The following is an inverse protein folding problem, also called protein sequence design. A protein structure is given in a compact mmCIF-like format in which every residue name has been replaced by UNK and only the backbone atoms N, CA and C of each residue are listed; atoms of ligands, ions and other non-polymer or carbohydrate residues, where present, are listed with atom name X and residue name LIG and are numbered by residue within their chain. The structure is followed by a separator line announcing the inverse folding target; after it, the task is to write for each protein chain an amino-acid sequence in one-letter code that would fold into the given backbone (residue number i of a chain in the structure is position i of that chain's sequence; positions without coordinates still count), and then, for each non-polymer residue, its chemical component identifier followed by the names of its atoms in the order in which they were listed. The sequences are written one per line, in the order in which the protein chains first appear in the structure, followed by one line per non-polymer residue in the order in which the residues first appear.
data_IF_631013026988
#
_entry.id   IF_631013026988
#
_cell.length_a   1.000
_cell.length_b   1.000
_cell.length_c   1.000
_cell.angle_alpha   90.00
_cell.angle_beta   90.00
_cell.angle_gamma   90.00
#
_symmetry.space_group_name_H-M   'P 1'
#
loop_
_entity.id
_entity.type
_entity.pdbx_description
1 polymer ?
#
# COMPACT_ATOMS: atom_id res chain seq x y z
N UNK A 1 -54.08 6.26 74.71
CA UNK A 1 -52.64 7.26 75.31
C UNK A 1 -52.25 5.92 74.51
N UNK A 2 -51.77 7.07 73.34
CA UNK A 2 -50.80 6.83 72.01
C UNK A 2 -49.41 6.70 72.11
N UNK A 3 -48.50 5.42 71.77
CA UNK A 3 -47.05 5.62 71.81
C UNK A 3 -46.47 5.80 70.49
N UNK A 4 -46.12 7.32 71.18
CA UNK A 4 -45.22 7.60 69.39
C UNK A 4 -43.90 7.13 69.39
N UNK A 5 -44.09 6.93 67.97
CA UNK A 5 -43.00 6.22 67.74
C UNK A 5 -41.79 7.19 67.45
N UNK A 6 -41.01 7.20 68.11
CA UNK A 6 -39.32 8.05 67.84
C UNK A 6 -38.89 7.88 66.89
N UNK A 7 -38.71 7.82 65.57
CA UNK A 7 -38.27 8.00 64.18
C UNK A 7 -37.03 9.46 64.86
N UNK A 8 -35.92 9.10 65.07
CA UNK A 8 -34.61 9.65 65.02
C UNK A 8 -33.56 9.30 66.01
N UNK A 9 -33.08 8.15 65.91
CA UNK A 9 -31.90 7.58 66.48
C UNK A 9 -30.96 6.95 65.76
N UNK A 10 -30.75 7.74 64.47
CA UNK A 10 -29.16 7.33 63.93
C UNK A 10 -28.15 7.31 64.40
N UNK A 11 -27.84 6.56 65.34
CA UNK A 11 -26.72 6.46 66.54
C UNK A 11 -25.45 7.17 65.89
N UNK A 12 -24.44 8.27 66.35
CA UNK A 12 -23.87 9.06 65.64
C UNK A 12 -22.54 8.39 65.15
N UNK A 13 -22.26 6.81 65.38
CA UNK A 13 -21.28 6.02 64.58
C UNK A 13 -22.14 5.64 63.14
N UNK A 14 -23.16 5.51 63.14
CA UNK A 14 -24.08 5.09 61.52
C UNK A 14 -24.07 6.08 60.78
N UNK A 15 -24.33 6.98 61.40
CA UNK A 15 -23.98 8.32 60.92
C UNK A 15 -22.61 8.81 60.11
N UNK A 16 -21.74 8.64 60.91
CA UNK A 16 -19.89 8.87 60.58
C UNK A 16 -19.33 7.53 59.53
N UNK A 17 -19.98 6.18 59.52
CA UNK A 17 -19.63 5.23 58.91
C UNK A 17 -20.64 5.73 57.30
N UNK A 18 -22.33 5.95 57.69
CA UNK A 18 -22.60 6.28 56.47
C UNK A 18 -21.97 7.70 55.18
N UNK A 19 -21.44 8.82 56.21
CA UNK A 19 -20.12 9.64 55.69
C UNK A 19 -19.20 9.23 55.06
N UNK A 20 -18.24 8.44 55.27
CA UNK A 20 -17.38 7.37 55.40
C UNK A 20 -17.40 6.74 53.86
N UNK A 21 -18.32 5.82 54.09
CA UNK A 21 -19.11 5.04 52.72
C UNK A 21 -19.18 6.12 51.75
N UNK A 22 -20.05 7.50 51.75
CA UNK A 22 -20.16 8.32 50.83
C UNK A 22 -19.36 8.70 50.28
N UNK A 23 -18.44 9.23 50.72
CA UNK A 23 -17.06 10.12 50.52
C UNK A 23 -16.37 9.13 49.91
N UNK A 24 -15.79 7.67 50.72
CA UNK A 24 -15.11 6.89 49.23
C UNK A 24 -15.47 6.40 48.73
N UNK A 25 -16.79 6.46 47.77
CA UNK A 25 -18.22 6.50 46.73
C UNK A 25 -17.58 7.59 45.86
N UNK A 26 -17.49 8.69 46.62
CA UNK A 26 -17.23 10.13 45.92
C UNK A 26 -15.60 10.00 45.22
N UNK A 27 -14.89 9.53 46.04
CA UNK A 27 -13.50 9.06 45.92
C UNK A 27 -13.16 8.24 44.63
N UNK A 28 -14.03 7.35 44.66
CA UNK A 28 -14.00 5.88 43.59
C UNK A 28 -14.38 6.52 42.29
N UNK A 29 -15.76 7.31 42.14
CA UNK A 29 -16.39 7.86 40.98
C UNK A 29 -15.26 8.89 40.41
N UNK A 30 -14.44 10.02 41.39
CA UNK A 30 -14.06 10.87 40.98
C UNK A 30 -12.64 10.49 40.30
N UNK A 31 -11.57 9.37 40.64
CA UNK A 31 -10.86 8.49 40.26
C UNK A 31 -11.39 8.03 38.81
N UNK A 32 -12.16 7.33 38.98
CA UNK A 32 -12.81 6.73 37.38
C UNK A 32 -13.26 8.23 36.19
N UNK A 33 -13.62 8.92 36.59
CA UNK A 33 -13.65 10.49 35.72
C UNK A 33 -12.71 10.58 35.82
N UNK A 34 -11.84 10.58 36.25
CA UNK A 34 -10.42 11.53 35.74
C UNK A 34 -9.30 10.32 35.22
N UNK A 35 -9.29 8.97 35.37
CA UNK A 35 -8.63 8.02 34.79
C UNK A 35 -9.63 8.04 33.37
N UNK A 36 -10.83 8.25 33.10
CA UNK A 36 -11.57 8.00 31.96
C UNK A 36 -11.17 9.57 30.81
N UNK A 37 -10.93 10.59 31.59
CA UNK A 37 -10.66 12.06 31.25
C UNK A 37 -9.49 11.87 30.91
N UNK A 38 -8.17 11.57 31.64
CA UNK A 38 -6.85 10.93 31.29
C UNK A 38 -7.25 10.10 30.01
N UNK A 39 -7.80 8.65 29.79
CA UNK A 39 -7.93 7.44 28.76
C UNK A 39 -8.77 8.37 27.67
N UNK A 40 -9.33 9.38 27.41
CA UNK A 40 -9.92 10.23 26.59
C UNK A 40 -8.93 11.04 25.84
N UNK A 41 -7.78 11.53 26.44
CA UNK A 41 -6.98 12.40 25.88
C UNK A 41 -5.52 11.34 25.30
N UNK A 42 -5.42 9.83 25.79
CA UNK A 42 -4.76 8.84 25.57
C UNK A 42 -4.69 8.06 24.66
N UNK A 43 -6.40 7.84 24.20
CA UNK A 43 -6.92 7.01 22.86
C UNK A 43 -6.96 7.88 21.31
N UNK A 44 -6.98 9.12 21.61
CA UNK A 44 -6.31 10.10 20.29
C UNK A 44 -5.22 10.16 20.16
N UNK A 45 -4.36 9.80 20.45
CA UNK A 45 -2.39 10.03 20.25
C UNK A 45 -2.56 8.49 19.66
N UNK A 46 -3.04 7.05 19.95
CA UNK A 46 -2.62 6.17 19.11
C UNK A 46 -3.16 6.12 18.01
N UNK A 47 -4.25 6.71 17.80
CA UNK A 47 -4.60 7.09 16.30
C UNK A 47 -4.07 7.62 14.91
N UNK A 48 -3.75 8.29 15.77
CA UNK A 48 -2.82 9.30 14.85
C UNK A 48 -1.40 8.49 14.72
N UNK A 49 -0.76 8.11 15.83
CA UNK A 49 0.68 7.07 15.69
C UNK A 49 1.14 6.12 14.78
N UNK A 50 -0.50 5.66 14.48
CA UNK A 50 -0.67 4.50 13.55
C UNK A 50 -0.57 4.99 12.37
N UNK A 51 -1.33 6.12 11.77
CA UNK A 51 -1.30 6.53 10.25
C UNK A 51 -0.28 6.72 9.84
N UNK A 52 0.52 8.03 10.79
CA UNK A 52 1.29 8.56 10.47
C UNK A 52 2.69 8.16 9.80
N UNK A 53 3.23 7.11 11.18
CA UNK A 53 4.32 6.13 10.80
C UNK A 53 4.23 4.95 10.10
N UNK A 54 3.19 4.68 9.21
CA UNK A 54 2.72 3.89 8.55
C UNK A 54 2.65 4.27 7.35
N UNK A 55 2.40 5.54 7.08
CA UNK A 55 2.09 5.94 6.03
C UNK A 55 3.45 6.52 5.59
N UNK A 56 4.38 6.83 6.46
CA UNK A 56 5.96 7.13 5.58
C UNK A 56 6.86 5.79 5.41
N UNK A 57 6.31 5.04 6.21
CA UNK A 57 7.22 3.46 5.74
C UNK A 57 6.30 2.52 4.53
N UNK A 58 5.30 3.19 4.84
CA UNK A 58 4.49 2.64 3.33
C UNK A 58 5.07 3.46 2.15
N UNK A 59 5.05 4.53 2.52
CA UNK A 59 5.61 5.38 1.02
C UNK A 59 7.21 5.60 0.65
N UNK A 60 8.01 5.13 1.31
CA UNK A 60 9.90 4.68 1.63
C UNK A 60 9.29 3.42 0.69
N UNK A 61 8.21 2.48 1.15
CA UNK A 61 8.12 0.75 0.57
C UNK A 61 7.84 1.43 -1.45
N UNK A 62 7.03 2.09 -1.35
CA UNK A 62 6.42 2.14 -2.30
C UNK A 62 7.48 2.80 -3.57
N UNK A 63 8.08 3.84 -2.90
CA UNK A 63 9.25 4.39 -3.70
C UNK A 63 10.56 3.16 -3.97
N UNK A 64 10.81 2.60 -3.00
CA UNK A 64 11.59 1.53 -3.51
C UNK A 64 11.28 0.50 -4.12
N UNK A 65 10.09 0.01 -3.96
CA UNK A 65 9.33 -0.64 -4.98
C UNK A 65 9.05 -0.37 -6.62
N UNK A 66 9.03 1.13 -6.77
CA UNK A 66 8.91 1.62 -8.03
C UNK A 66 10.28 1.87 -8.52
N UNK A 67 11.68 2.07 -7.56
CA UNK A 67 12.83 2.09 -8.30
C UNK A 67 13.75 0.59 -8.37
N UNK A 68 12.88 -0.08 -7.91
CA UNK A 68 13.45 -1.33 -8.35
C UNK A 68 12.68 -1.64 -9.28
N UNK A 69 11.56 -1.72 -9.74
CA UNK A 69 11.60 -1.82 -10.92
C UNK A 69 11.81 -0.59 -12.44
N UNK A 70 11.65 0.38 -11.77
CA UNK A 70 12.69 1.16 -12.95
C UNK A 70 14.41 0.51 -13.37
N UNK A 71 14.76 0.51 -12.63
CA UNK A 71 15.96 -0.66 -12.54
C UNK A 71 16.40 -1.95 -13.52
N UNK A 72 15.18 -2.37 -13.03
CA UNK A 72 14.65 -3.90 -13.63
C UNK A 72 14.54 -3.48 -15.35
N UNK A 73 13.67 -2.57 -16.00
CA UNK A 73 13.11 -1.86 -16.97
C UNK A 73 14.42 -1.64 -17.68
N UNK A 74 15.40 -0.94 -16.94
CA UNK A 74 17.07 0.26 -17.71
C UNK A 74 17.80 -1.33 -17.85
N UNK A 75 17.59 -2.38 -16.91
CA UNK A 75 18.41 -3.52 -17.47
C UNK A 75 18.09 -4.40 -18.48
N UNK A 76 16.79 -4.07 -18.45
CA UNK A 76 16.16 -5.19 -19.64
C UNK A 76 16.48 -4.43 -21.24
N UNK A 77 15.97 -3.16 -21.16
CA UNK A 77 16.74 -2.29 -22.20
C UNK A 77 18.11 -2.01 -22.48
N UNK A 78 19.35 -2.64 -22.11
CA UNK A 78 20.39 -2.62 -21.60
C UNK A 78 21.06 -3.90 -22.34
N UNK A 79 19.90 -5.07 -21.91
CA UNK A 79 20.06 -6.07 -22.08
C UNK A 79 19.80 -6.28 -24.02
N UNK A 80 18.47 -5.89 -24.10
CA UNK A 80 18.05 -5.68 -25.31
C UNK A 80 18.90 -4.88 -26.32
N UNK A 81 19.70 -3.95 -25.89
CA UNK A 81 20.39 -3.29 -27.09
C UNK A 81 21.89 -3.88 -27.18
N UNK A 82 22.49 -4.74 -25.84
CA UNK A 82 23.59 -5.43 -26.01
C UNK A 82 23.10 -6.41 -27.15
N UNK A 83 22.27 -7.31 -27.52
CA UNK A 83 22.01 -8.05 -28.21
C UNK A 83 21.81 -7.27 -29.51
N UNK A 84 20.57 -6.16 -29.87
CA UNK A 84 21.02 -5.75 -31.04
C UNK A 84 22.72 -5.29 -31.33
N UNK A 85 23.52 -4.91 -31.10
CA UNK A 85 25.11 -4.47 -31.09
C UNK A 85 25.80 -5.91 -31.69
N UNK A 86 25.17 -6.84 -30.64
CA UNK A 86 26.15 -8.33 -30.87
C UNK A 86 25.59 -8.95 -31.83
N UNK A 87 24.56 -8.96 -33.22
CA UNK A 87 24.13 -8.89 -34.35
C UNK A 87 22.52 -9.51 -34.02
N UNK A 88 22.09 -9.44 -33.43
CA UNK A 88 20.21 -9.53 -33.33
C UNK A 88 19.88 -10.31 -32.08
N UNK A 89 19.27 -9.80 -31.85
CA UNK A 89 18.04 -10.66 -30.62
C UNK A 89 17.76 -11.94 -30.77
N UNK A 90 18.63 -12.64 -29.72
CA UNK A 90 18.41 -14.18 -29.43
C UNK A 90 16.62 -14.25 -28.35
N UNK A 91 15.88 -14.62 -29.23
CA UNK A 91 14.74 -14.27 -28.38
C UNK A 91 14.66 -16.01 -27.16
N UNK A 92 15.47 -16.64 -27.30
CA UNK A 92 15.58 -17.63 -26.16
C UNK A 92 15.96 -17.57 -24.63
N UNK A 93 17.32 -16.58 -25.42
CA UNK A 93 18.69 -16.09 -24.43
C UNK A 93 17.48 -14.61 -23.41
N UNK A 94 16.90 -13.91 -24.15
CA UNK A 94 16.14 -12.80 -23.72
C UNK A 94 14.75 -13.35 -23.09
N UNK A 95 13.90 -14.26 -23.58
CA UNK A 95 13.14 -14.63 -22.38
C UNK A 95 13.34 -15.33 -21.18
N UNK A 96 14.41 -16.19 -21.01
CA UNK A 96 15.30 -16.88 -19.88
C UNK A 96 15.60 -15.37 -18.98
N UNK A 97 16.14 -14.56 -19.75
CA UNK A 97 16.55 -12.68 -18.74
C UNK A 97 15.17 -12.74 -18.39
N UNK A 98 14.15 -12.19 -19.35
CA UNK A 98 13.12 -12.21 -18.56
C UNK A 98 12.04 -12.54 -17.83
N UNK A 99 11.95 -13.69 -17.85
CA UNK A 99 11.67 -14.49 -16.54
C UNK A 99 12.10 -14.59 -15.40
N UNK A 100 13.37 -14.92 -15.32
CA UNK A 100 14.47 -14.17 -14.19
C UNK A 100 14.19 -13.26 -13.61
N UNK A 101 14.66 -11.92 -14.18
CA UNK A 101 13.66 -10.71 -13.43
C UNK A 101 12.04 -10.37 -13.00
N UNK A 102 11.05 -10.92 -13.86
CA UNK A 102 10.01 -11.04 -13.43
C UNK A 102 9.85 -11.87 -12.20
N UNK A 103 10.62 -13.35 -11.87
CA UNK A 103 10.41 -14.00 -10.52
C UNK A 103 11.09 -12.75 -9.41
N UNK A 104 11.81 -12.29 -9.28
CA UNK A 104 12.54 -11.24 -8.37
C UNK A 104 11.69 -10.37 -8.46
N UNK A 105 10.16 -10.18 -8.94
CA UNK A 105 9.40 -9.02 -8.68
C UNK A 105 7.98 -9.91 -8.32
N UNK A 106 8.26 -10.46 -7.20
CA UNK A 106 6.51 -11.09 -6.72
C UNK A 106 5.43 -10.36 -6.77
N UNK A 107 5.87 -8.76 -6.93
CA UNK A 107 4.72 -7.72 -6.61
C UNK A 107 3.97 -7.55 -7.93
N UNK A 108 4.86 -7.53 -9.18
CA UNK A 108 4.34 -7.13 -10.69
C UNK A 108 3.65 -8.36 -11.07
N UNK A 109 2.65 -7.31 -11.81
CA UNK A 109 1.84 -8.87 -12.55
C UNK A 109 1.95 -9.37 -13.75
N UNK A 110 3.66 -8.51 -13.88
CA UNK A 110 3.93 -9.66 -14.92
C UNK A 110 4.76 -8.32 -16.01
N UNK A 111 6.19 -8.84 -16.60
CA UNK A 111 7.08 -8.02 -17.60
C UNK A 111 6.59 -8.48 -18.54
N UNK A 112 6.93 -7.46 -19.46
CA UNK A 112 6.30 -7.65 -21.04
C UNK A 112 7.41 -6.80 -21.58
N UNK A 113 7.84 -6.85 -22.64
CA UNK A 113 8.14 -5.98 -23.63
C UNK A 113 7.10 -6.19 -25.34
N UNK A 114 7.31 -4.73 -25.86
CA UNK A 114 6.58 -4.58 -26.83
C UNK A 114 7.97 -3.75 -27.94
N UNK A 115 7.48 -4.08 -28.96
CA UNK A 115 8.15 -3.36 -30.44
C UNK A 115 7.70 -2.13 -30.65
N UNK A 116 8.57 -2.02 -31.47
CA UNK A 116 8.07 -0.06 -32.08
C UNK A 116 6.64 0.39 -32.94
N UNK A 117 6.33 -1.19 -33.42
CA UNK A 117 4.74 -1.44 -33.72
C UNK A 117 3.80 -1.22 -32.86
N UNK A 118 4.11 -1.38 -31.59
CA UNK A 118 3.10 -1.58 -30.50
C UNK A 118 2.63 -3.13 -30.45
N UNK A 119 3.27 -4.15 -30.78
CA UNK A 119 3.05 -5.45 -30.41
C UNK A 119 3.60 -5.95 -29.53
N UNK A 120 3.04 -6.74 -28.57
CA UNK A 120 3.40 -7.55 -27.32
C UNK A 120 4.10 -8.33 -27.62
N UNK A 121 5.62 -8.13 -27.88
CA UNK A 121 6.98 -9.60 -28.49
C UNK A 121 7.00 -10.02 -27.23
N UNK A 122 7.47 -10.30 -26.21
CA UNK A 122 7.74 -11.18 -24.98
C UNK A 122 6.83 -10.77 -23.86
N UNK A 123 6.43 -11.62 -22.95
CA UNK A 123 5.42 -11.53 -21.79
C UNK A 123 5.75 -13.10 -20.72
N UNK A 124 5.92 -12.81 -19.84
CA UNK A 124 6.30 -14.22 -19.11
C UNK A 124 5.33 -14.21 -18.47
N UNK A 125 3.82 -14.08 -18.24
CA UNK A 125 2.81 -13.95 -17.62
C UNK A 125 2.22 -15.51 -18.34
N UNK A 126 1.54 -16.30 -17.84
CA UNK A 126 0.16 -17.41 -18.14
C UNK A 126 -0.83 -17.12 -19.08
N UNK A 127 -0.93 -15.58 -18.92
CA UNK A 127 -2.19 -15.41 -20.29
C UNK A 127 -1.77 -16.50 -21.82
N UNK A 128 -2.36 -17.45 -21.90
CA UNK A 128 -2.45 -18.24 -23.04
C UNK A 128 -2.31 -17.78 -24.03
N UNK A 129 -1.53 -18.27 -25.17
CA UNK A 129 -1.68 -17.53 -26.47
C UNK A 129 -0.66 -16.99 -27.43
N UNK A 130 0.34 -17.11 -27.88
CA UNK A 130 0.63 -16.92 -29.11
C UNK A 130 -0.08 -15.43 -30.08
N UNK A 131 -1.03 -15.09 -29.44
CA UNK A 131 -1.41 -13.82 -29.83
C UNK A 131 -0.29 -12.63 -29.55
N UNK A 132 -0.08 -11.62 -31.05
CA UNK A 132 0.60 -11.13 -31.19
C UNK A 132 -0.92 -9.51 -30.74
N UNK A 133 -0.53 -9.03 -29.32
CA UNK A 133 -1.88 -8.35 -28.58
C UNK A 133 -1.09 -7.01 -29.06
N UNK A 134 -1.71 -6.09 -29.48
CA UNK A 134 -2.21 -5.21 -30.13
C UNK A 134 -2.02 -3.85 -28.68
N UNK A 135 -1.28 -3.44 -28.51
CA UNK A 135 -1.07 -1.95 -27.60
C UNK A 135 -0.44 -0.99 -27.99
N UNK A 136 -0.73 -0.49 -29.38
CA UNK A 136 -0.34 0.78 -30.29
C UNK A 136 -1.57 2.00 -30.19
N UNK A 137 -2.52 1.45 -30.13
CA UNK A 137 -3.24 2.43 -29.43
C UNK A 137 -3.97 3.49 -27.87
N UNK A 138 -2.92 2.46 -26.97
CA UNK A 138 -2.60 2.93 -25.73
C UNK A 138 -2.19 3.74 -25.32
N UNK A 139 -2.34 4.79 -24.38
CA UNK A 139 -1.40 5.82 -23.64
C UNK A 139 -0.44 5.56 -22.87
N UNK A 140 -0.41 4.23 -22.14
CA UNK A 140 0.95 3.84 -21.67
C UNK A 140 1.99 2.95 -22.78
N UNK A 141 1.81 3.03 -23.69
CA UNK A 141 2.59 2.71 -25.10
C UNK A 141 3.21 4.09 -25.51
N UNK A 142 1.58 4.93 -26.53
CA UNK A 142 2.25 6.42 -26.69
C UNK A 142 2.98 7.19 -26.06
N UNK A 143 2.30 7.44 -24.72
CA UNK A 143 3.30 8.72 -23.68
C UNK A 143 4.88 8.53 -23.45
N UNK A 144 5.07 6.98 -23.12
CA UNK A 144 6.93 6.77 -23.19
C UNK A 144 7.24 6.43 -24.28
N UNK A 145 6.59 6.19 -25.76
CA UNK A 145 7.46 6.51 -26.85
C UNK A 145 7.53 7.92 -27.09
N UNK A 146 6.68 8.43 -27.20
CA UNK A 146 6.79 10.00 -27.85
C UNK A 146 6.91 11.05 -26.99
N UNK A 147 7.69 10.56 -25.69
CA UNK A 147 8.52 11.50 -24.40
C UNK A 147 9.51 10.64 -23.92
N UNK A 148 10.46 9.78 -24.35
CA UNK A 148 10.81 9.09 -24.28
C UNK A 148 12.28 9.89 -23.05
N UNK A 149 12.26 11.10 -22.86
CA UNK A 149 13.15 12.15 -22.24
C UNK A 149 12.39 12.18 -20.61
N UNK A 150 11.20 11.48 -20.35
CA UNK A 150 10.35 11.72 -19.15
C UNK A 150 10.53 10.76 -18.12
N UNK A 151 11.48 9.23 -18.69
CA UNK A 151 12.05 8.46 -18.06
C UNK A 151 10.69 7.24 -17.72
N UNK A 152 10.46 7.22 -16.47
CA UNK A 152 9.40 6.42 -15.72
C UNK A 152 8.21 7.01 -16.20
N UNK A 153 7.58 5.88 -16.97
CA UNK A 153 5.69 6.42 -16.62
C UNK A 153 5.24 5.18 -16.30
N UNK A 154 4.38 5.99 -15.52
CA UNK A 154 3.44 5.34 -14.53
C UNK A 154 1.83 5.91 -14.81
N UNK A 155 0.99 4.91 -15.17
CA UNK A 155 -0.18 5.50 -15.80
C UNK A 155 -1.47 5.14 -14.61
N UNK A 156 -2.52 6.11 -14.72
CA UNK A 156 -3.75 5.86 -13.94
C UNK A 156 -3.90 4.57 -13.96
N UNK A 157 -5.07 3.94 -12.80
CA UNK A 157 -5.37 2.73 -12.53
C UNK A 157 -5.89 2.83 -13.52
N UNK A 158 -5.39 1.54 -14.32
CA UNK A 158 -6.73 1.31 -15.83
C UNK A 158 -7.02 -0.46 -15.48
N UNK A 159 -7.95 -0.71 -16.20
CA UNK A 159 -8.19 -2.20 -16.31
C UNK A 159 -7.51 -2.40 -17.59
N UNK A 160 -6.85 -3.90 -17.36
CA UNK A 160 -5.78 -4.46 -18.21
C UNK A 160 -6.99 -5.38 -19.22
N UNK A 161 -6.73 -5.44 -20.63
CA UNK A 161 -7.12 -6.06 -21.50
C UNK A 161 -6.79 -7.52 -21.08
N UNK A 162 -5.59 -7.95 -20.70
CA UNK A 162 -5.31 -9.49 -19.95
C UNK A 162 -5.53 -9.62 -18.43
N UNK A 163 -6.19 -8.57 -18.08
CA UNK A 163 -6.40 -8.91 -16.38
C UNK A 163 -7.37 -8.07 -15.86
N UNK A 164 -8.83 -8.71 -15.75
CA UNK A 164 -9.92 -7.86 -15.13
C UNK A 164 -10.04 -6.74 -13.98
N UNK A 165 -9.24 -6.72 -13.62
CA UNK A 165 -8.59 -6.05 -12.05
C UNK A 165 -7.72 -4.91 -12.78
N UNK A 166 -8.35 -3.36 -11.27
CA UNK A 166 -7.54 -2.39 -11.79
C UNK A 166 -6.44 -2.45 -11.15
N UNK A 167 -5.26 -2.13 -12.50
CA UNK A 167 -3.78 -1.82 -12.45
C UNK A 167 -3.04 -0.81 -12.63
N UNK A 168 -1.89 -0.38 -12.68
CA UNK A 168 -0.98 0.18 -12.48
C UNK A 168 0.52 0.05 -13.73
N UNK A 169 0.30 0.55 -14.50
CA UNK A 169 1.64 0.26 -15.66
C UNK A 169 2.27 0.89 -15.28
N UNK A 170 3.79 -0.01 -15.39
CA UNK A 170 5.19 1.27 -15.37
C UNK A 170 5.38 0.73 -16.98
N UNK A 171 6.23 2.08 -17.48
CA UNK A 171 6.25 1.66 -18.95
C UNK A 171 7.65 2.79 -19.14
N UNK A 172 8.39 1.96 -19.64
CA UNK A 172 9.32 3.01 -20.33
C UNK A 172 9.81 2.88 -21.47
N UNK A 173 10.65 3.88 -22.39
CA UNK A 173 10.88 3.43 -23.90
C UNK A 173 12.41 4.20 -23.34
N UNK A 174 13.01 3.41 -24.60
CA UNK A 174 14.73 3.79 -24.92
C UNK A 174 14.84 5.12 -25.65
N UNK A 175 15.86 6.10 -25.71
CA UNK A 175 15.40 7.19 -26.47
C UNK A 175 16.82 7.28 -27.04
N UNK A 176 17.72 6.04 -27.06
CA UNK A 176 18.83 6.31 -27.79
C UNK A 176 19.04 5.70 -29.00
#
# INVERSE_FOLDING_TARGET
MVVSMDRNGVLPGFARLLGVVVVLNLLVFGLVGMVLSWNHQHERAKAIMIADNYGRVLEENMARFIEKVDLTLLAVIDEIHRQEVAGGIDRATLDLFLARHDARLPEALGLRVIDADGIVVHAVTNAGSSARVSIADREHFITPRDHPEQGLYISSPIVGRLVSAPMIILARHDCR
#
